data_IF_528298472758
#
_entry.id   IF_528298472758
#
_cell.length_a   1.000
_cell.length_b   1.000
_cell.length_c   1.000
_cell.angle_alpha   90.00
_cell.angle_beta   90.00
_cell.angle_gamma   90.00
#
_symmetry.space_group_name_H-M   'P 1'
#
loop_
_entity.id
_entity.type
_entity.pdbx_description
1 polymer ?
#
# COMPACT_ATOMS: atom_id res chain seq x y z
N UNK A 1 20.32 -67.63 54.38
CA UNK A 1 19.73 -66.75 53.77
C UNK A 1 19.99 -65.44 53.31
N UNK A 2 20.63 -65.09 52.04
CA UNK A 2 21.32 -64.08 51.18
C UNK A 2 20.36 -63.41 50.54
N UNK A 3 19.86 -62.40 51.11
CA UNK A 3 19.05 -61.22 49.96
C UNK A 3 19.89 -60.36 49.45
N UNK A 4 19.66 -60.56 48.10
CA UNK A 4 20.16 -60.06 47.32
C UNK A 4 19.43 -58.63 47.06
N UNK A 5 20.03 -57.00 46.96
CA UNK A 5 19.82 -55.86 46.56
C UNK A 5 20.03 -55.88 45.55
N UNK A 6 18.67 -55.73 44.28
CA UNK A 6 19.13 -54.61 43.23
C UNK A 6 18.81 -53.24 43.00
N UNK A 7 20.06 -52.79 42.96
CA UNK A 7 19.88 -51.04 42.29
C UNK A 7 18.88 -50.46 40.76
N UNK A 8 17.99 -50.15 41.27
CA UNK A 8 17.20 -49.62 40.13
C UNK A 8 18.36 -48.30 39.74
N UNK A 9 18.88 -48.65 38.14
CA UNK A 9 18.98 -47.56 37.52
C UNK A 9 18.20 -46.61 37.08
N UNK A 10 17.87 -45.38 37.63
CA UNK A 10 16.96 -44.63 36.97
C UNK A 10 17.06 -43.89 35.71
N UNK A 11 17.60 -44.00 34.18
CA UNK A 11 18.28 -42.77 33.37
C UNK A 11 17.38 -42.16 33.39
N UNK A 12 18.25 -40.87 33.92
CA UNK A 12 17.42 -39.52 33.18
C UNK A 12 17.60 -39.10 31.73
N UNK A 13 16.60 -39.25 30.67
CA UNK A 13 16.41 -39.12 29.58
C UNK A 13 16.52 -37.60 29.41
N UNK A 14 17.58 -37.01 28.86
CA UNK A 14 17.69 -35.55 28.61
C UNK A 14 17.06 -35.56 27.17
N UNK A 15 16.14 -34.60 27.00
CA UNK A 15 15.50 -34.65 25.29
C UNK A 15 16.24 -33.14 25.15
N UNK A 16 17.28 -33.28 24.29
CA UNK A 16 17.46 -32.09 23.52
C UNK A 16 15.98 -31.15 22.79
N UNK A 17 15.61 -30.11 23.47
CA UNK A 17 14.85 -29.24 22.91
C UNK A 17 15.72 -28.32 21.99
N UNK A 18 15.70 -29.08 20.58
CA UNK A 18 15.89 -27.93 19.28
C UNK A 18 15.01 -27.03 19.16
N UNK A 19 14.96 -25.88 19.44
CA UNK A 19 14.54 -24.82 19.15
C UNK A 19 14.72 -24.29 17.72
N UNK A 20 14.52 -24.55 16.55
CA UNK A 20 15.16 -24.26 15.63
C UNK A 20 14.15 -22.92 15.72
N UNK A 21 14.38 -21.52 15.98
CA UNK A 21 14.15 -20.14 15.91
C UNK A 21 14.29 -20.08 14.18
N UNK A 22 12.69 -20.47 13.51
CA UNK A 22 13.29 -19.59 12.13
C UNK A 22 13.38 -18.15 12.32
N UNK A 23 14.79 -18.04 12.27
CA UNK A 23 14.92 -16.66 11.39
C UNK A 23 14.62 -16.35 10.08
N UNK A 24 13.78 -15.64 10.00
CA UNK A 24 12.85 -14.84 8.86
C UNK A 24 13.97 -14.32 7.92
N UNK A 25 13.70 -14.56 6.67
CA UNK A 25 14.68 -14.05 5.63
C UNK A 25 14.50 -12.13 6.02
N UNK A 26 15.52 -11.97 5.46
CA UNK A 26 15.59 -10.66 4.95
C UNK A 26 14.36 -9.77 4.47
N UNK A 27 13.98 -10.65 3.33
CA UNK A 27 12.60 -10.25 2.58
C UNK A 27 11.51 -10.35 3.02
N UNK A 28 11.37 -11.74 4.49
CA UNK A 28 10.05 -11.47 5.34
C UNK A 28 10.18 -10.40 6.16
N UNK A 29 11.33 -9.77 6.29
CA UNK A 29 11.66 -8.77 7.50
C UNK A 29 11.03 -6.96 6.72
N UNK A 30 11.81 -6.77 5.60
CA UNK A 30 11.38 -5.72 4.29
C UNK A 30 10.04 -5.81 4.25
N UNK A 31 9.17 -6.99 3.94
CA UNK A 31 7.88 -7.42 3.56
C UNK A 31 7.21 -6.55 4.75
N UNK A 32 7.69 -7.22 5.76
CA UNK A 32 6.43 -6.91 7.23
C UNK A 32 6.30 -4.88 7.84
N UNK A 33 7.81 -4.54 6.91
CA UNK A 33 8.33 -2.94 7.27
C UNK A 33 7.37 -2.08 6.48
N UNK A 34 6.74 -2.56 5.04
CA UNK A 34 6.40 -1.98 4.00
C UNK A 34 4.72 -2.22 4.10
N UNK A 35 4.04 -3.36 5.41
CA UNK A 35 2.79 -3.38 5.01
C UNK A 35 1.51 -2.38 5.56
N UNK A 36 1.10 -1.71 5.15
CA UNK A 36 0.33 -0.15 5.45
C UNK A 36 -1.33 -0.84 6.30
N UNK A 37 -1.22 -0.91 7.34
CA UNK A 37 -2.45 -1.33 8.23
C UNK A 37 -3.62 -0.43 8.32
N UNK A 38 -4.82 -1.27 8.08
CA UNK A 38 -6.61 -0.72 8.07
C UNK A 38 -6.32 0.67 9.73
N UNK A 39 -6.44 1.94 9.51
CA UNK A 39 -6.61 3.03 10.51
C UNK A 39 -8.00 2.43 11.29
N UNK A 40 -8.15 3.20 13.01
CA UNK A 40 -9.42 2.76 13.51
C UNK A 40 -10.81 3.52 13.27
N UNK A 41 -10.49 4.10 12.12
CA UNK A 41 -11.52 4.84 11.43
C UNK A 41 -12.22 3.72 10.00
N UNK A 42 -11.46 2.86 10.37
CA UNK A 42 -11.51 2.22 9.00
C UNK A 42 -11.03 2.54 7.48
N UNK A 43 -10.13 3.38 7.72
CA UNK A 43 -9.76 4.25 6.22
C UNK A 43 -8.07 3.56 6.07
N UNK A 44 -7.79 3.30 4.78
CA UNK A 44 -6.40 3.12 4.77
C UNK A 44 -6.06 4.64 3.55
N UNK A 45 -4.52 4.66 3.44
CA UNK A 45 -3.99 5.44 3.21
C UNK A 45 -2.61 4.92 2.52
N UNK A 46 -3.10 5.04 1.15
CA UNK A 46 -1.69 4.56 0.27
C UNK A 46 -0.51 5.67 -0.01
N UNK A 47 0.34 6.16 0.42
CA UNK A 47 0.90 6.98 0.29
C UNK A 47 2.24 6.35 -0.94
N UNK A 48 2.32 7.09 -1.93
CA UNK A 48 3.44 6.96 -3.08
C UNK A 48 4.76 6.18 -2.41
N UNK A 49 5.23 6.92 -1.09
CA UNK A 49 6.55 7.07 -0.83
C UNK A 49 6.78 5.63 -0.04
N UNK A 50 5.52 5.09 -0.20
CA UNK A 50 5.63 3.96 0.48
C UNK A 50 4.66 2.51 0.01
N UNK A 51 5.19 2.51 -1.60
CA UNK A 51 4.84 1.59 -3.02
C UNK A 51 6.16 1.30 -3.26
N UNK A 52 5.94 -0.20 -4.06
CA UNK A 52 6.92 -0.18 -4.11
C UNK A 52 6.73 -0.04 -5.93
N UNK A 53 7.22 0.93 -6.36
CA UNK A 53 7.41 1.87 -7.45
C UNK A 53 8.22 1.11 -8.87
N UNK A 54 7.65 0.92 -10.33
CA UNK A 54 7.77 0.40 -11.01
C UNK A 54 8.39 1.51 -12.38
N UNK A 55 9.18 2.28 -13.29
CA UNK A 55 8.85 2.86 -14.11
C UNK A 55 9.32 2.14 -15.12
N UNK A 56 8.35 2.68 -16.57
CA UNK A 56 9.03 2.13 -18.25
C UNK A 56 9.01 3.42 -18.57
N UNK A 57 10.26 3.40 -19.13
CA UNK A 57 10.72 4.47 -19.66
C UNK A 57 10.11 5.20 -21.20
N UNK A 58 10.57 3.54 -21.76
CA UNK A 58 9.40 3.53 -23.32
C UNK A 58 8.06 3.76 -22.79
N UNK A 59 6.89 3.16 -21.94
CA UNK A 59 5.90 3.58 -21.95
C UNK A 59 5.25 3.97 -20.47
N UNK A 60 5.34 5.31 -20.04
CA UNK A 60 5.34 5.70 -18.95
C UNK A 60 3.81 5.59 -18.61
N UNK A 61 3.01 5.61 -19.45
CA UNK A 61 1.25 4.66 -18.61
C UNK A 61 1.61 3.45 -18.34
N UNK A 62 2.45 3.05 -18.45
CA UNK A 62 2.69 1.59 -17.16
C UNK A 62 3.39 1.69 -16.23
N UNK A 63 3.59 3.24 -16.03
CA UNK A 63 4.12 2.90 -14.43
C UNK A 63 3.09 2.42 -13.40
N UNK A 64 3.76 1.61 -12.59
CA UNK A 64 3.00 0.95 -11.21
C UNK A 64 3.85 1.31 -9.72
N UNK A 65 2.51 1.51 -8.93
CA UNK A 65 3.06 1.65 -7.87
C UNK A 65 1.79 0.38 -6.85
N UNK A 66 3.09 -0.58 -6.34
CA UNK A 66 2.36 -1.71 -5.32
C UNK A 66 2.05 -1.19 -3.92
N UNK A 67 1.35 -1.83 -2.89
CA UNK A 67 1.41 -1.85 -1.61
C UNK A 67 0.46 -3.26 -1.14
N UNK A 68 1.13 -3.43 0.04
CA UNK A 68 0.32 -4.16 0.38
C UNK A 68 -0.05 -3.83 1.72
N UNK A 69 -1.27 -4.49 2.10
CA UNK A 69 -2.07 -3.78 3.24
C UNK A 69 -2.75 -5.07 3.89
N UNK A 70 -3.34 -4.52 5.40
CA UNK A 70 -3.86 -5.59 5.75
C UNK A 70 -5.43 -4.70 6.23
N UNK A 71 -6.43 -5.45 5.94
CA UNK A 71 -7.15 -5.17 6.27
C UNK A 71 -8.21 -6.03 7.30
N UNK A 72 -8.50 -4.89 8.52
CA UNK A 72 -8.88 -5.86 9.67
C UNK A 72 -10.58 -5.89 9.84
N UNK A 73 -11.25 -4.94 9.24
CA UNK A 73 -12.51 -4.76 9.07
C UNK A 73 -13.15 -4.59 7.79
N UNK A 74 -13.58 -5.63 7.14
CA UNK A 74 -13.86 -5.68 5.93
C UNK A 74 -15.51 -5.01 5.26
N UNK A 75 -15.22 -5.04 3.97
CA UNK A 75 -16.70 -3.86 3.77
C UNK A 75 -16.64 -3.28 2.57
N UNK A 76 -17.30 -2.52 2.07
CA UNK A 76 -17.59 -1.91 0.53
C UNK A 76 -16.29 -0.16 1.12
N UNK A 77 -15.71 -0.15 0.07
CA UNK A 77 -15.20 0.99 0.63
C UNK A 77 -15.06 2.08 -0.41
N UNK A 78 -14.77 3.41 -0.62
CA UNK A 78 -14.75 4.47 -1.86
C UNK A 78 -13.49 4.48 -2.07
N UNK A 79 -13.09 4.23 -3.32
CA UNK A 79 -11.47 4.79 -3.58
C UNK A 79 -11.23 5.88 -4.20
N UNK A 80 -10.66 6.83 -3.90
CA UNK A 80 -10.39 7.89 -4.13
C UNK A 80 -8.29 8.11 -4.42
N UNK A 81 -8.26 9.24 -5.62
CA UNK A 81 -6.93 9.28 -5.71
C UNK A 81 -6.88 10.64 -4.83
N UNK A 82 -5.20 10.90 -4.54
CA UNK A 82 -5.14 12.31 -4.18
C UNK A 82 -4.16 12.78 -5.16
N UNK A 83 -4.20 14.23 -5.44
CA UNK A 83 -3.06 14.25 -6.52
C UNK A 83 -3.13 16.18 -6.16
N UNK A 84 -1.67 16.48 -6.25
CA UNK A 84 -1.24 17.99 -6.00
C UNK A 84 -1.17 18.22 -7.25
N UNK A 85 -2.09 19.81 -7.32
CA UNK A 85 -2.08 20.55 -8.87
C UNK A 85 -2.47 21.76 -8.72
N UNK A 86 -1.12 22.10 -9.50
CA UNK A 86 -1.36 24.09 -9.43
C UNK A 86 -2.51 24.51 -10.44
N UNK A 87 -2.98 23.63 -11.14
CA UNK A 87 -4.63 23.90 -11.51
C UNK A 87 -5.84 22.94 -11.38
N UNK A 88 -6.62 23.70 -10.55
CA UNK A 88 -7.44 23.08 -10.08
C UNK A 88 -8.93 22.58 -11.12
N UNK A 89 -8.80 23.15 -12.00
CA UNK A 89 -10.05 22.65 -13.27
C UNK A 89 -9.43 21.85 -14.03
N UNK A 90 -8.36 21.39 -14.30
CA UNK A 90 -7.56 20.09 -14.91
C UNK A 90 -6.22 19.36 -14.26
N UNK A 91 -6.70 18.42 -13.97
CA UNK A 91 -5.23 17.17 -13.70
C UNK A 91 -4.63 16.91 -14.37
N UNK A 92 -4.79 17.60 -15.90
CA UNK A 92 -4.09 16.93 -16.88
C UNK A 92 -3.29 15.06 -17.12
N UNK A 93 -4.13 14.61 -17.11
CA UNK A 93 -4.19 13.09 -16.85
C UNK A 93 -4.26 12.87 -18.26
N UNK A 94 -3.31 12.00 -19.08
CA UNK A 94 -3.56 11.69 -20.62
C UNK A 94 -4.02 10.72 -20.54
N UNK A 95 -3.82 10.14 -19.44
CA UNK A 95 -4.42 8.26 -19.88
C UNK A 95 -5.59 8.09 -18.17
N UNK A 96 -6.51 6.94 -18.34
CA UNK A 96 -7.19 6.62 -17.22
C UNK A 96 -6.03 5.84 -16.24
N UNK A 97 -6.16 6.24 -15.26
CA UNK A 97 -5.50 5.78 -13.90
C UNK A 97 -6.57 4.65 -13.63
N UNK A 98 -5.35 3.44 -13.51
CA UNK A 98 -5.83 1.93 -13.01
C UNK A 98 -6.09 1.51 -11.62
N UNK A 99 -6.56 0.97 -11.16
CA UNK A 99 -6.37 0.80 -9.93
C UNK A 99 -7.10 -0.64 -9.65
N UNK A 100 -5.82 -1.79 -9.33
CA UNK A 100 -6.90 -3.20 -8.68
C UNK A 100 -6.06 -3.94 -7.87
N UNK A 101 -7.71 -4.50 -7.29
CA UNK A 101 -7.19 -5.46 -5.94
C UNK A 101 -8.18 -6.71 -6.04
N UNK A 102 -7.61 -8.19 -6.00
CA UNK A 102 -8.05 -8.78 -6.20
C UNK A 102 -8.59 -9.08 -7.53
N UNK A 103 -9.82 -9.39 -8.17
CA UNK A 103 -9.97 -9.34 -9.19
C UNK A 103 -10.83 -7.98 -9.65
N UNK A 104 -11.44 -6.70 -8.59
CA UNK A 104 -11.56 -5.88 -8.85
C UNK A 104 -10.72 -4.87 -9.54
N UNK A 105 -10.83 -4.36 -10.64
CA UNK A 105 -10.42 -2.95 -11.83
C UNK A 105 -11.32 -1.98 -11.64
N UNK A 106 -11.07 -1.21 -11.35
CA UNK A 106 -11.50 0.38 -11.18
C UNK A 106 -10.79 1.16 -12.26
N UNK A 107 -10.56 1.64 -13.26
CA UNK A 107 -10.24 2.74 -14.55
C UNK A 107 -11.37 3.72 -14.96
N UNK A 108 -10.45 4.91 -14.50
CA UNK A 108 -11.08 6.32 -14.69
C UNK A 108 -10.28 7.28 -14.94
N UNK A 109 -10.33 8.64 -15.38
CA UNK A 109 -9.46 9.53 -15.61
C UNK A 109 -9.78 10.56 -14.65
N UNK A 110 -8.86 10.57 -14.08
CA UNK A 110 -9.27 11.48 -12.11
C UNK A 110 -9.84 12.47 -13.01
N UNK A 111 -11.02 13.29 -12.26
CA UNK A 111 -11.41 14.54 -12.88
C UNK A 111 -11.20 15.46 -10.75
N UNK A 112 -11.58 16.83 -10.79
CA UNK A 112 -11.15 17.90 -9.97
C UNK A 112 -12.96 17.19 -8.96
N UNK A 113 -12.97 16.90 -8.79
CA UNK A 113 -13.84 16.33 -8.03
C UNK A 113 -14.37 16.61 -6.28
N UNK A 114 -13.08 17.40 -6.03
CA UNK A 114 -13.65 18.11 -4.34
C UNK A 114 -11.99 18.38 -4.52
N UNK A 115 -11.78 19.68 -4.28
CA UNK A 115 -10.69 20.46 -4.18
C UNK A 115 -10.52 20.78 -2.33
N UNK A 116 -9.50 20.54 -2.07
CA UNK A 116 -9.01 20.58 -0.38
C UNK A 116 -8.03 21.75 -0.33
N UNK A 117 -8.96 22.85 0.28
CA UNK A 117 -8.46 23.93 0.96
C UNK A 117 -7.33 24.17 1.91
N UNK A 118 -6.36 24.42 2.24
CA UNK A 118 -5.86 24.04 3.37
C UNK A 118 -5.28 22.79 3.84
N UNK A 119 -5.15 21.97 2.89
CA UNK A 119 -4.22 20.53 3.07
C UNK A 119 -3.10 20.83 4.05
N UNK A 120 -2.74 19.83 4.55
CA UNK A 120 -1.40 19.52 5.34
C UNK A 120 -0.55 19.04 4.63
N UNK A 121 -1.13 17.87 3.28
CA UNK A 121 -0.43 17.30 2.86
C UNK A 121 0.10 17.57 1.57
N UNK A 122 0.32 19.48 1.59
CA UNK A 122 -0.07 19.89 0.38
C UNK A 122 0.70 21.27 0.26
N UNK A 123 1.89 22.03 0.12
CA UNK A 123 2.17 23.28 0.28
C UNK A 123 2.01 24.07 -1.01
N UNK A 124 1.79 25.37 -1.02
CA UNK A 124 1.72 26.51 -2.38
C UNK A 124 3.01 26.31 -2.81
N UNK A 125 3.00 26.18 -4.12
CA UNK A 125 1.65 26.81 -4.67
C UNK A 125 0.81 25.31 -5.06
N UNK A 126 0.89 24.32 -5.21
CA UNK A 126 -0.02 23.19 -5.18
C UNK A 126 -1.17 23.29 -4.60
N UNK A 127 -2.71 22.63 -4.81
CA UNK A 127 -3.65 22.57 -4.14
C UNK A 127 -4.11 20.87 -4.02
N UNK A 128 -4.45 20.46 -3.16
CA UNK A 128 -4.86 18.96 -3.06
C UNK A 128 -6.19 18.57 -3.90
N UNK A 129 -6.15 17.73 -4.25
CA UNK A 129 -7.86 17.64 -5.28
C UNK A 129 -7.59 15.80 -5.14
N UNK A 130 -8.68 15.79 -4.76
CA UNK A 130 -10.17 14.25 -4.64
C UNK A 130 -10.44 14.03 -5.70
N UNK A 131 -10.06 12.76 -6.78
CA UNK A 131 -10.76 12.40 -7.57
C UNK A 131 -11.04 10.94 -7.52
N UNK A 132 -12.47 10.77 -7.48
CA UNK A 132 -13.58 9.52 -7.04
C UNK A 132 -13.05 8.63 -7.87
N UNK A 133 -12.95 7.45 -8.04
CA UNK A 133 -12.60 6.16 -8.77
C UNK A 133 -13.71 5.02 -8.54
N UNK A 134 -14.99 5.20 -7.58
CA UNK A 134 -14.87 3.76 -7.49
C UNK A 134 -15.17 3.54 -6.70
N UNK A 135 -15.55 2.38 -6.30
CA UNK A 135 -16.00 1.61 -4.71
C UNK A 135 -15.82 -0.14 -5.01
N UNK A 136 -14.57 -0.62 -4.38
CA UNK A 136 -14.36 -2.25 -4.18
C UNK A 136 -15.11 -2.67 -2.96
N UNK A 137 -15.09 -4.22 -2.71
CA UNK A 137 -15.68 -4.43 -1.98
C UNK A 137 -14.65 -5.44 -1.12
N UNK A 138 -14.06 -5.66 -0.35
CA UNK A 138 -13.41 -6.38 0.24
C UNK A 138 -14.00 -7.08 1.31
N UNK A 139 -14.63 -8.86 1.35
CA UNK A 139 -15.21 -9.67 1.84
C UNK A 139 -14.75 -10.28 3.17
N UNK A 140 -14.00 -10.19 3.10
CA UNK A 140 -13.00 -11.24 4.41
C UNK A 140 -11.74 -9.83 5.01
N UNK A 141 -11.58 -10.09 6.81
CA UNK A 141 -10.17 -9.41 7.05
C UNK A 141 -8.99 -10.16 6.38
N UNK A 142 -7.74 -9.82 6.19
CA UNK A 142 -6.60 -10.20 5.94
C UNK A 142 -5.50 -9.10 5.27
N UNK A 143 -4.67 -9.74 4.43
CA UNK A 143 -3.91 -9.45 3.48
C UNK A 143 -4.14 -9.35 1.87
N UNK A 144 -3.69 -7.99 1.57
CA UNK A 144 -4.41 -7.66 0.13
C UNK A 144 -3.21 -7.12 -0.22
N UNK A 145 -2.61 -7.23 -1.87
CA UNK A 145 -1.93 -6.21 -3.04
C UNK A 145 -3.12 -5.26 -3.37
N UNK A 146 -2.42 -4.44 -3.53
CA UNK A 146 -3.35 -3.08 -4.33
C UNK A 146 -2.25 -2.83 -5.51
N UNK A 147 -2.75 -2.96 -6.61
CA UNK A 147 -1.39 -1.77 -7.70
C UNK A 147 -2.53 -0.73 -7.99
N UNK A 148 -1.19 0.60 -8.59
CA UNK A 148 -2.17 1.51 -9.50
C UNK A 148 -1.28 1.47 -10.32
N UNK A 149 -1.54 2.08 -11.72
CA UNK A 149 -0.93 1.93 -12.70
C UNK A 149 -1.25 3.19 -13.40
N UNK A 150 -0.31 4.47 -13.85
CA UNK A 150 -0.79 6.00 -13.61
C UNK A 150 0.95 6.43 -14.42
N UNK A 151 0.89 7.19 -15.47
CA UNK A 151 1.81 8.18 -15.88
C UNK A 151 2.33 9.23 -14.92
N UNK A 152 1.28 9.10 -13.74
CA UNK A 152 1.88 10.29 -12.45
C UNK A 152 2.59 9.26 -11.35
N UNK A 153 2.98 8.21 -11.29
CA UNK A 153 3.77 7.25 -10.96
C UNK A 153 5.16 7.45 -10.81
N UNK A 154 5.69 8.77 -10.37
CA UNK A 154 7.56 8.88 -10.76
C UNK A 154 8.03 8.28 -9.55
N UNK A 155 9.26 7.26 -9.66
CA UNK A 155 10.42 7.43 -8.77
C UNK A 155 11.01 8.53 -8.39
N UNK A 156 10.77 9.06 -7.15
CA UNK A 156 12.08 10.07 -6.18
C UNK A 156 13.11 10.11 -6.80
N UNK A 157 14.11 8.51 -6.93
CA UNK A 157 15.23 8.06 -7.81
C UNK A 157 15.72 8.97 -8.64
N UNK A 158 14.94 9.14 -9.62
CA UNK A 158 15.10 9.37 -10.87
C UNK A 158 16.26 10.47 -10.73
N UNK A 159 17.54 10.74 -11.12
CA UNK A 159 18.25 12.08 -10.78
C UNK A 159 18.02 12.78 -11.56
N UNK A 160 17.00 12.75 -12.39
CA UNK A 160 16.97 14.12 -13.74
C UNK A 160 16.34 14.98 -12.87
N UNK A 161 16.65 15.77 -11.95
CA UNK A 161 16.21 17.12 -10.93
C UNK A 161 15.07 18.14 -11.78
N UNK A 162 15.42 17.84 -13.55
CA UNK A 162 14.53 18.34 -14.52
C UNK A 162 13.02 18.09 -15.10
N UNK A 163 12.81 16.80 -14.67
CA UNK A 163 11.82 16.15 -15.02
C UNK A 163 10.39 16.24 -13.86
N UNK A 164 10.90 16.87 -12.67
CA UNK A 164 9.78 16.70 -11.72
C UNK A 164 9.41 18.28 -11.13
N UNK A 165 10.23 19.56 -12.16
CA UNK A 165 9.85 20.33 -12.00
C UNK A 165 8.49 21.06 -12.79
N UNK A 166 8.71 20.51 -14.32
CA UNK A 166 7.68 20.57 -15.10
C UNK A 166 6.05 20.06 -15.36
N UNK A 167 5.99 18.98 -14.10
CA UNK A 167 4.11 18.60 -13.74
C UNK A 167 3.38 19.27 -13.15
N UNK A 168 2.67 19.98 -13.36
CA UNK A 168 1.97 21.15 -12.86
C UNK A 168 1.08 19.87 -11.69
N UNK A 169 0.76 18.82 -11.83
CA UNK A 169 -0.04 17.42 -11.45
C UNK A 169 1.07 16.24 -10.73
N UNK A 170 0.85 16.00 -9.37
CA UNK A 170 1.84 15.12 -8.95
C UNK A 170 0.57 14.08 -8.49
N UNK A 171 0.70 12.92 -8.43
CA UNK A 171 0.27 12.21 -7.40
C UNK A 171 0.57 11.68 -6.39
N UNK A 172 -0.03 11.92 -5.15
CA UNK A 172 0.64 11.56 -3.76
C UNK A 172 0.04 10.54 -3.12
N UNK A 173 -1.54 9.61 -2.94
CA UNK A 173 -2.05 8.47 -2.71
C UNK A 173 -3.06 8.60 -3.00
N UNK A 174 -3.45 7.11 -3.28
CA UNK A 174 -4.65 6.77 -3.30
C UNK A 174 -5.15 6.45 -1.59
N UNK A 175 -6.72 6.84 -0.97
CA UNK A 175 -7.65 6.49 -0.35
C UNK A 175 -8.21 5.49 -0.50
N UNK A 176 -8.78 4.90 0.95
CA UNK A 176 -10.03 3.53 0.40
C UNK A 176 -11.13 4.42 1.43
N UNK A 177 -11.95 4.74 1.66
CA UNK A 177 -12.64 5.42 2.70
C UNK A 177 -13.91 4.42 3.12
N UNK A 178 -14.19 3.72 3.95
CA UNK A 178 -15.61 2.94 4.50
C UNK A 178 -16.23 3.88 3.71
N UNK A 179 -17.71 3.11 3.38
CA UNK A 179 -18.90 2.98 3.19
C UNK A 179 -19.59 2.92 4.18
N UNK A 180 -19.84 3.71 5.44
CA UNK A 180 -20.80 3.70 6.69
C UNK A 180 -21.73 3.97 6.07
N UNK A 181 -23.06 2.55 6.55
CA UNK A 181 -24.33 2.48 6.38
C UNK A 181 -25.07 3.42 7.37
#
# INVERSE_FOLDING_TARGET
MKQSILPYFIGLVIIPVWSCGHIGSIKDLKDAENRILQQNDGSISLILDKAECYSDIANPSNNTADWNIVISKPGRFKVWITSATKDTTDLKYANAVRISILDDVLEVIPGCDKIVRNSIDVHYPYFRVDSYMGSIYIAEPGEYNIQLISEKVIMEKSESKNAALTDDTKLISVILTPLTH
#
